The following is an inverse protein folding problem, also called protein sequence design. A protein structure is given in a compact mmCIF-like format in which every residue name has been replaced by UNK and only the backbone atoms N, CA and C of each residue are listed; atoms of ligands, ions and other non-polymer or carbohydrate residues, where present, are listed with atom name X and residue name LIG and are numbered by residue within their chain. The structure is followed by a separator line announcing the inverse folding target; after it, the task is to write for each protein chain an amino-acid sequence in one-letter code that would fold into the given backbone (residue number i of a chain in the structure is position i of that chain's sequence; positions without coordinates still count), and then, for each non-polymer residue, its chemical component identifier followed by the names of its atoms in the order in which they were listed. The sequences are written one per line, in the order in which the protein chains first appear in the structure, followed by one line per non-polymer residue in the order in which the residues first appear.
data_IF_738335499088
#
_entry.id   IF_738335499088
#
_cell.length_a   1.000
_cell.length_b   1.000
_cell.length_c   1.000
_cell.angle_alpha   90.00
_cell.angle_beta   90.00
_cell.angle_gamma   90.00
#
_symmetry.space_group_name_H-M   'P 1'
#
loop_
_entity.id
_entity.type
_entity.pdbx_description
1 polymer ?
#
# COMPACT_ATOMS: atom_id res chain seq x y z
N UNK A 1 -25.37 16.29 -22.23
CA UNK A 1 -24.87 15.49 -21.20
C UNK A 1 -24.29 13.86 -21.01
N UNK A 2 -25.58 13.38 -22.14
CA UNK A 2 -26.19 11.70 -21.60
C UNK A 2 -25.10 10.96 -22.82
N UNK A 3 -24.25 11.24 -23.44
CA UNK A 3 -23.64 10.80 -24.36
C UNK A 3 -22.15 10.67 -24.26
N UNK A 4 -21.52 11.37 -23.36
CA UNK A 4 -20.27 11.22 -22.86
C UNK A 4 -20.30 9.79 -21.73
N UNK A 5 -21.40 9.46 -21.07
CA UNK A 5 -21.69 8.69 -20.35
C UNK A 5 -21.38 6.79 -20.85
N UNK A 6 -22.48 7.05 -21.95
CA UNK A 6 -22.31 6.25 -22.68
C UNK A 6 -20.98 5.27 -23.37
N UNK A 7 -20.25 6.54 -23.90
CA UNK A 7 -18.78 6.54 -24.49
C UNK A 7 -17.73 5.98 -23.60
N UNK A 8 -17.90 6.71 -21.94
CA UNK A 8 -17.01 5.81 -20.77
C UNK A 8 -17.50 5.15 -20.62
N UNK A 9 -18.88 4.01 -20.78
CA UNK A 9 -18.72 2.91 -20.51
C UNK A 9 -18.70 1.80 -21.74
N UNK A 10 -18.53 2.30 -22.90
CA UNK A 10 -18.34 1.56 -23.68
C UNK A 10 -16.33 1.56 -23.77
N UNK A 11 -16.03 2.50 -23.47
CA UNK A 11 -14.29 2.32 -23.20
C UNK A 11 -13.95 1.86 -21.89
N UNK A 12 -14.78 1.68 -20.96
CA UNK A 12 -14.08 0.61 -20.07
C UNK A 12 -14.03 -0.84 -20.18
N UNK A 13 -15.03 -0.82 -21.23
CA UNK A 13 -15.19 -2.57 -21.10
C UNK A 13 -14.27 -2.99 -22.17
N UNK A 14 -13.10 -2.24 -22.80
CA UNK A 14 -12.44 -2.25 -23.43
C UNK A 14 -10.60 -2.94 -22.68
N UNK A 15 -10.61 -3.00 -21.22
CA UNK A 15 -9.60 -2.46 -20.83
C UNK A 15 -9.61 -4.52 -19.95
N UNK A 16 -10.32 -5.04 -20.77
CA UNK A 16 -10.33 -6.65 -20.11
C UNK A 16 -9.26 -7.46 -20.32
N UNK A 17 -7.85 -7.14 -20.84
CA UNK A 17 -6.66 -8.03 -21.29
C UNK A 17 -6.06 -8.33 -19.80
N UNK A 18 -5.93 -7.60 -18.60
CA UNK A 18 -5.30 -7.22 -17.75
C UNK A 18 -6.24 -7.54 -16.47
N UNK A 19 -6.33 -8.63 -15.86
CA UNK A 19 -6.71 -8.37 -14.22
C UNK A 19 -6.85 -6.93 -13.64
N UNK A 20 -7.53 -6.64 -13.03
CA UNK A 20 -7.08 -5.31 -12.10
C UNK A 20 -6.22 -5.50 -10.52
N UNK A 21 -6.28 -7.13 -10.38
CA UNK A 21 -4.79 -7.79 -9.48
C UNK A 21 -3.72 -7.46 -10.07
N UNK A 22 -3.90 -7.83 -11.20
CA UNK A 22 -2.32 -7.69 -11.68
C UNK A 22 -1.78 -6.47 -11.98
N UNK A 23 -2.48 -5.43 -12.14
CA UNK A 23 -2.55 -4.40 -12.58
C UNK A 23 -2.32 -3.64 -10.85
N UNK A 24 -3.21 -4.04 -9.88
CA UNK A 24 -2.83 -3.44 -8.42
C UNK A 24 -1.17 -3.97 -8.35
N UNK A 25 -0.90 -5.43 -8.69
CA UNK A 25 0.39 -5.74 -8.11
C UNK A 25 1.04 -5.04 -8.52
N UNK A 26 1.20 -5.06 -10.14
CA UNK A 26 2.39 -4.25 -10.83
C UNK A 26 2.75 -3.12 -10.33
N UNK A 27 1.45 -2.12 -10.38
CA UNK A 27 1.65 -0.83 -9.69
C UNK A 27 2.20 -0.70 -8.34
N UNK A 28 1.78 -1.62 -7.35
CA UNK A 28 2.58 -1.47 -6.08
C UNK A 28 4.02 -1.77 -6.26
N UNK A 29 4.06 -2.88 -6.63
CA UNK A 29 5.37 -3.34 -7.04
C UNK A 29 6.60 -2.82 -7.43
N UNK A 30 6.38 -1.83 -8.76
CA UNK A 30 6.82 -0.44 -9.39
C UNK A 30 7.28 0.31 -7.95
N UNK A 31 6.38 0.53 -7.60
CA UNK A 31 6.61 1.62 -6.29
C UNK A 31 7.21 1.45 -5.21
N UNK A 32 7.03 0.22 -4.65
CA UNK A 32 7.63 -0.32 -2.94
C UNK A 32 9.08 -0.78 -3.78
N UNK A 33 9.23 -1.27 -4.51
CA UNK A 33 10.59 -2.04 -5.39
C UNK A 33 12.05 -0.68 -5.80
N UNK A 34 11.29 0.49 -6.78
CA UNK A 34 11.49 1.24 -6.50
C UNK A 34 11.95 2.14 -5.56
N UNK A 35 11.20 2.52 -4.57
CA UNK A 35 11.55 2.81 -3.55
C UNK A 35 12.69 2.41 -2.29
N UNK A 36 12.02 0.83 -2.70
CA UNK A 36 13.43 -0.26 -2.16
C UNK A 36 14.74 0.35 -2.69
N UNK A 37 15.19 0.38 -3.89
CA UNK A 37 16.24 0.39 -4.95
C UNK A 37 16.81 1.80 -4.66
N UNK A 38 16.19 2.86 -4.64
CA UNK A 38 16.48 3.94 -4.18
C UNK A 38 17.16 4.42 -2.45
N UNK A 39 16.49 3.32 -1.63
CA UNK A 39 17.28 2.84 -0.18
C UNK A 39 18.36 2.47 -0.67
N UNK A 40 18.08 1.08 -1.29
CA UNK A 40 19.44 0.45 -1.15
C UNK A 40 20.64 1.19 -1.95
N UNK A 41 20.55 1.85 -2.45
CA UNK A 41 21.38 2.52 -3.24
C UNK A 41 21.93 3.82 -2.58
N UNK A 42 20.83 4.24 -1.18
CA UNK A 42 21.82 5.20 -0.26
C UNK A 42 22.80 4.33 0.55
N UNK A 43 22.81 2.57 0.85
CA UNK A 43 23.61 2.18 1.70
C UNK A 43 24.65 1.73 0.96
N UNK A 44 24.96 2.21 -0.67
CA UNK A 44 26.01 2.21 -1.52
C UNK A 44 26.93 3.42 -1.78
N UNK A 45 26.18 4.33 -1.80
CA UNK A 45 26.88 5.70 -2.00
C UNK A 45 27.42 6.43 -0.34
N UNK A 46 28.81 7.21 -0.76
CA UNK A 46 29.51 7.74 0.46
C UNK A 46 28.96 8.90 0.80
N UNK A 47 29.14 9.61 1.48
CA UNK A 47 28.55 10.89 2.10
C UNK A 47 29.34 11.87 1.43
N UNK A 48 30.21 11.84 0.58
CA UNK A 48 31.07 12.48 -0.41
C UNK A 48 29.85 13.28 -1.36
N UNK A 49 28.69 12.94 -1.69
CA UNK A 49 27.60 13.08 -3.01
C UNK A 49 26.77 13.68 -2.03
N UNK A 50 26.25 14.63 -1.46
CA UNK A 50 24.73 14.73 -0.80
C UNK A 50 23.83 15.31 -1.43
N UNK A 51 24.04 15.53 -2.70
CA UNK A 51 23.08 16.04 -3.37
C UNK A 51 22.39 14.86 -4.13
N UNK A 52 23.04 14.02 -4.67
CA UNK A 52 22.73 12.77 -5.30
C UNK A 52 21.65 11.96 -4.09
N UNK A 53 22.43 11.81 -2.74
CA UNK A 53 21.62 11.54 -1.61
C UNK A 53 20.66 11.98 -1.29
N UNK A 54 20.33 13.68 -1.27
CA UNK A 54 19.26 14.06 -1.13
C UNK A 54 18.04 14.09 -2.25
N UNK A 55 18.42 13.78 -2.80
CA UNK A 55 17.88 13.52 -4.63
C UNK A 55 17.44 12.31 -4.55
N UNK A 56 17.84 10.93 -4.09
CA UNK A 56 17.31 9.81 -3.75
C UNK A 56 16.22 9.34 -2.51
N UNK A 57 16.82 10.15 -1.94
CA UNK A 57 15.71 10.59 -0.59
C UNK A 57 14.71 10.95 -0.81
N UNK A 58 14.67 12.19 -1.38
CA UNK A 58 13.03 12.86 -2.09
C UNK A 58 12.33 12.17 -3.29
N UNK A 59 13.31 11.05 -3.92
CA UNK A 59 12.22 10.31 -4.81
C UNK A 59 11.85 9.11 -3.84
N UNK A 60 12.53 8.71 -3.24
CA UNK A 60 12.38 7.48 -2.44
C UNK A 60 10.81 8.05 -1.82
N UNK A 61 10.92 9.36 -1.08
CA UNK A 61 9.71 9.75 -0.64
C UNK A 61 8.45 10.26 -1.54
N UNK A 62 9.02 10.80 -2.60
CA UNK A 62 7.58 11.24 -3.38
C UNK A 62 7.02 10.19 -4.05
N UNK A 63 7.66 8.71 -4.71
CA UNK A 63 7.26 7.25 -4.79
C UNK A 63 6.05 6.79 -3.97
N UNK A 64 6.92 6.88 -2.64
CA UNK A 64 6.16 6.20 -1.52
C UNK A 64 4.47 6.95 -1.08
N UNK A 65 4.84 8.50 -1.14
CA UNK A 65 3.40 9.46 -0.74
C UNK A 65 3.05 9.10 -2.05
N UNK A 66 3.54 9.04 -3.30
CA UNK A 66 2.28 8.67 -4.78
C UNK A 66 1.25 7.63 -3.96
N UNK A 67 1.83 6.37 -3.76
CA UNK A 67 1.19 5.11 -3.37
C UNK A 67 0.46 5.02 -2.28
N UNK A 68 0.94 5.84 -1.55
CA UNK A 68 -0.21 5.74 -0.04
C UNK A 68 -1.51 6.49 -0.56
N UNK A 69 -1.74 7.17 -1.60
CA UNK A 69 -2.72 8.16 -1.93
C UNK A 69 -3.32 7.19 -2.57
N UNK A 70 -2.85 6.01 -3.69
CA UNK A 70 -3.43 5.20 -4.70
C UNK A 70 -4.31 4.30 -3.44
N UNK A 71 -3.69 3.52 -2.16
CA UNK A 71 -4.06 2.82 -0.94
C UNK A 71 -5.56 3.16 -0.49
N UNK A 72 -5.45 4.57 -0.12
CA UNK A 72 -6.58 5.53 0.19
C UNK A 72 -8.04 5.27 -0.40
N UNK A 73 -7.89 5.26 -1.96
CA UNK A 73 -8.58 5.57 -2.81
C UNK A 73 -9.16 3.90 -3.18
N UNK A 74 -8.06 2.85 -3.20
CA UNK A 74 -8.46 1.48 -3.78
C UNK A 74 -8.85 0.65 -2.55
N UNK A 75 -8.52 1.17 -1.39
CA UNK A 75 -9.05 0.54 -0.34
C UNK A 75 -10.42 0.92 0.57
N UNK A 76 -11.24 1.76 -0.20
CA UNK A 76 -12.74 1.76 0.18
C UNK A 76 -13.24 1.51 -0.99
N UNK A 77 -12.98 1.54 -2.71
CA UNK A 77 -13.41 0.96 -3.15
C UNK A 77 -13.58 -0.62 -2.96
N UNK A 78 -12.71 -1.43 -2.51
CA UNK A 78 -13.00 -2.61 -2.63
C UNK A 78 -13.46 -3.61 -1.70
N UNK A 79 -14.00 -2.58 -0.09
CA UNK A 79 -14.41 -2.33 0.92
C UNK A 79 -15.91 -2.00 1.02
N UNK A 80 -16.43 -1.44 0.17
CA UNK A 80 -17.76 -0.78 -0.36
C UNK A 80 -18.10 -0.42 0.92
N UNK A 81 -19.53 -0.97 1.82
CA UNK A 81 -20.34 0.10 2.36
C UNK A 81 -19.57 -0.14 3.98
N UNK A 82 -18.13 -0.89 3.99
CA UNK A 82 -17.69 -1.07 5.27
C UNK A 82 -16.03 -0.03 4.92
N UNK A 83 -15.94 0.56 4.03
CA UNK A 83 -15.09 1.71 3.75
C UNK A 83 -14.64 2.28 5.16
N UNK A 84 -15.23 3.02 5.70
CA UNK A 84 -14.73 3.55 7.14
C UNK A 84 -14.32 2.78 8.22
N UNK A 85 -14.76 1.37 8.21
CA UNK A 85 -14.09 0.62 9.04
C UNK A 85 -12.73 0.19 8.62
N UNK A 86 -12.47 -0.20 7.76
CA UNK A 86 -11.11 -0.78 6.71
C UNK A 86 -9.92 0.31 6.62
N UNK A 87 -10.48 1.56 6.18
CA UNK A 87 -9.62 2.28 6.43
C UNK A 87 -9.27 3.20 7.42
N UNK A 88 -9.98 2.76 8.72
CA UNK A 88 -9.57 3.40 10.08
C UNK A 88 -8.57 2.77 10.39
N UNK A 89 -8.77 0.90 9.98
CA UNK A 89 -7.58 0.08 10.76
C UNK A 89 -6.35 0.22 9.87
N UNK A 90 -6.39 0.81 8.44
CA UNK A 90 -5.19 1.19 7.86
C UNK A 90 -4.26 2.58 8.46
N UNK A 91 -5.24 3.42 8.96
CA UNK A 91 -4.49 4.34 9.52
C UNK A 91 -4.25 3.89 10.82
N UNK A 92 -4.57 3.17 11.63
CA UNK A 92 -4.22 2.44 12.94
C UNK A 92 -2.68 1.93 12.70
N UNK A 93 -2.97 0.98 11.65
CA UNK A 93 -1.06 0.68 11.30
C UNK A 93 -0.20 1.33 10.74
N UNK A 94 -0.65 2.25 10.06
CA UNK A 94 -0.31 3.17 9.44
C UNK A 94 0.99 4.50 10.66
N UNK A 95 -0.15 4.93 11.44
CA UNK A 95 0.23 5.57 12.85
C UNK A 95 1.13 4.84 13.36
N UNK A 96 0.98 3.59 14.01
CA UNK A 96 1.92 2.37 14.91
C UNK A 96 3.51 2.02 14.09
N UNK A 97 3.32 2.09 12.93
CA UNK A 97 4.43 2.73 12.19
C UNK A 97 5.39 3.84 12.22
N UNK A 98 4.58 5.30 11.62
CA UNK A 98 4.81 6.23 12.27
C UNK A 98 5.74 6.33 13.31
N UNK A 99 4.98 5.90 14.82
CA UNK A 99 5.51 5.52 15.80
C UNK A 99 7.01 4.87 16.02
N UNK A 100 6.68 3.51 15.28
CA UNK A 100 8.07 2.86 15.05
C UNK A 100 9.11 3.32 14.39
N UNK A 101 8.88 4.34 13.35
CA UNK A 101 10.49 4.93 12.70
C UNK A 101 11.19 5.71 13.67
N UNK A 102 10.95 6.42 14.48
CA UNK A 102 11.75 6.57 15.45
C UNK A 102 12.45 5.91 16.22
N UNK A 103 11.32 5.34 17.02
CA UNK A 103 11.98 4.06 17.76
C UNK A 103 13.30 3.06 17.15
N UNK A 104 13.01 2.88 16.56
CA UNK A 104 13.96 2.18 15.26
C UNK A 104 15.56 2.99 14.71
N UNK A 105 15.29 3.99 14.50
CA UNK A 105 16.29 5.07 14.28
C UNK A 105 16.79 5.25 15.42
N UNK A 106 16.40 5.53 16.47
CA UNK A 106 17.01 5.93 17.57
C UNK A 106 17.67 4.37 18.54
N UNK A 107 17.25 3.18 17.97
CA UNK A 107 18.39 1.77 18.10
C UNK A 107 19.25 1.75 17.14
N UNK A 108 19.04 2.45 16.23
CA UNK A 108 20.32 2.26 15.01
C UNK A 108 21.44 3.22 14.74
N UNK A 109 21.25 4.45 14.96
CA UNK A 109 21.95 5.71 14.92
C UNK A 109 22.64 5.96 16.31
N UNK A 110 23.95 6.30 16.52
CA UNK A 110 24.36 6.78 17.93
C UNK A 110 24.40 8.88 17.59
N UNK A 111 24.33 9.18 18.84
CA UNK A 111 23.97 10.21 18.92
C UNK A 111 24.95 11.65 17.57
N UNK A 112 25.96 10.91 17.18
CA UNK A 112 26.98 11.38 15.45
C UNK A 112 25.87 11.43 14.72
N UNK A 113 25.28 12.01 13.78
CA UNK A 113 24.68 13.08 12.82
C UNK A 113 25.56 12.22 11.52
N UNK A 114 26.20 10.98 11.48
CA UNK A 114 26.98 10.98 10.16
C UNK A 114 26.11 9.76 9.46
N UNK A 115 26.63 9.89 8.36
CA UNK A 115 26.28 9.06 7.10
C UNK A 115 25.96 7.80 7.00
N UNK A 116 27.17 7.22 7.89
CA UNK A 116 27.53 6.09 7.83
C UNK A 116 26.45 5.04 8.57
N UNK A 117 25.90 6.20 9.88
CA UNK A 117 25.58 5.54 10.63
C UNK A 117 23.89 4.90 9.96
N UNK A 118 23.40 5.61 8.99
CA UNK A 118 22.18 5.87 8.71
C UNK A 118 22.30 4.92 7.39
N UNK A 119 22.82 4.01 7.29
CA UNK A 119 23.30 3.13 6.32
C UNK A 119 22.65 2.01 6.76
N UNK A 120 22.59 1.69 7.80
CA UNK A 120 21.87 0.26 8.17
C UNK A 120 20.05 0.87 8.96
N UNK A 121 19.91 2.09 9.02
CA UNK A 121 18.96 2.30 9.21
C UNK A 121 17.94 2.35 7.15
N UNK A 122 18.99 2.59 6.09
CA UNK A 122 18.62 2.72 5.01
C UNK A 122 18.37 1.16 4.24
N UNK A 123 18.63 -0.07 4.68
CA UNK A 123 18.87 -1.07 4.76
C UNK A 123 17.66 -1.49 5.57
N UNK A 124 17.47 -1.42 6.76
CA UNK A 124 16.51 -1.92 6.95
C UNK A 124 14.59 -1.63 6.13
N UNK A 125 14.70 -0.02 6.33
CA UNK A 125 13.79 0.37 5.33
C UNK A 125 13.49 -0.28 4.13
N UNK A 126 14.54 -0.90 3.59
CA UNK A 126 14.44 -0.98 2.06
C UNK A 126 14.23 -2.73 2.07
N UNK A 127 14.77 -3.04 3.05
CA UNK A 127 13.93 -4.52 3.20
C UNK A 127 12.29 -4.79 3.61
N UNK A 128 11.90 -3.77 4.52
CA UNK A 128 10.87 -3.75 4.99
C UNK A 128 9.82 -3.22 3.87
N UNK A 129 10.20 -2.56 2.94
CA UNK A 129 9.34 -2.23 1.46
C UNK A 129 9.44 -3.41 0.88
N UNK A 130 10.58 -4.38 0.53
CA UNK A 130 10.35 -5.23 -0.13
C UNK A 130 9.65 -6.60 0.55
N UNK A 131 9.20 -6.67 1.78
CA UNK A 131 8.66 -8.08 2.44
C UNK A 131 7.20 -7.26 2.51
N UNK A 132 6.81 -5.70 2.50
CA UNK A 132 5.80 -5.70 2.56
C UNK A 132 5.38 -5.46 0.96
N UNK A 133 5.65 -5.23 0.26
CA UNK A 133 5.14 -5.64 -1.71
C UNK A 133 5.20 -7.28 -1.58
N UNK A 134 5.81 -8.33 -0.97
CA UNK A 134 5.73 -9.52 -0.96
C UNK A 134 4.49 -9.22 -0.68
N UNK A 135 3.90 -9.47 1.11
CA UNK A 135 2.69 -9.57 1.14
C UNK A 135 1.68 -9.00 0.90
N UNK A 136 1.44 -7.93 0.00
CA UNK A 136 0.71 -7.08 -0.68
C UNK A 136 0.70 -7.85 -2.12
N UNK A 137 1.58 -8.78 -2.55
CA UNK A 137 0.70 -9.36 -3.73
C UNK A 137 0.73 -10.65 -3.69
N UNK A 138 0.99 -11.50 -2.26
CA UNK A 138 -0.04 -12.17 -1.50
C UNK A 138 -1.06 -12.15 -1.28
N UNK A 139 -1.25 -11.41 -0.70
CA UNK A 139 -2.94 -11.16 0.05
C UNK A 139 -3.78 -10.19 -1.40
N UNK A 140 -3.48 -9.04 -2.10
CA UNK A 140 -4.03 -7.89 -2.87
C UNK A 140 -5.24 -8.92 -3.95
N UNK A 141 -6.64 -8.52 -3.82
CA UNK A 141 -7.63 -9.06 -4.85
C UNK A 141 -7.93 -7.73 -5.81
N UNK A 142 -7.98 -8.51 -6.89
CA UNK A 142 -8.57 -7.24 -7.61
C UNK A 142 -10.21 -7.24 -8.15
N UNK A 143 -10.77 -7.98 -6.74
CA UNK A 143 -12.42 -7.66 -7.15
C UNK A 143 -12.79 -7.47 -6.01
N UNK A 144 -13.65 -6.54 -5.54
CA UNK A 144 -14.18 -6.12 -4.40
C UNK A 144 -14.90 -7.47 -2.92
N UNK A 145 -14.06 -7.35 -1.98
CA UNK A 145 -13.98 -8.43 -1.08
C UNK A 145 -15.28 -9.45 -1.28
N UNK A 146 -15.48 -10.91 -1.18
CA UNK A 146 -16.72 -11.35 -0.63
C UNK A 146 -17.48 -10.77 0.31
N UNK A 147 -17.13 -10.48 1.11
CA UNK A 147 -18.12 -10.38 2.19
C UNK A 147 -19.05 -8.99 1.57
N UNK A 148 -18.40 -7.96 0.79
CA UNK A 148 -18.83 -6.74 0.56
C UNK A 148 -19.90 -7.13 -0.94
N UNK A 149 -20.21 -8.36 -1.06
CA UNK A 149 -21.17 -9.33 -1.81
C UNK A 149 -22.88 -9.24 -1.85
N UNK A 150 -23.49 -8.73 -1.82
CA UNK A 150 -24.77 -8.76 -1.57
C UNK A 150 -25.55 -10.16 -1.61
N UNK A 151 -25.05 -11.27 -2.43
CA UNK A 151 -25.44 -12.88 -2.56
C UNK A 151 -24.35 -13.25 -0.99
N UNK A 152 -23.25 -12.61 -0.41
CA UNK A 152 -22.88 -13.36 0.85
C UNK A 152 -23.97 -12.56 2.02
N UNK A 153 -23.91 -11.13 1.91
CA UNK A 153 -24.71 -10.46 2.56
C UNK A 153 -26.02 -11.54 3.23
N UNK A 154 -26.82 -11.83 2.00
CA UNK A 154 -28.04 -12.23 2.00
C UNK A 154 -28.51 -13.56 2.61
N UNK A 155 -27.05 -14.24 2.02
CA UNK A 155 -26.63 -15.97 2.88
C UNK A 155 -26.88 -15.94 3.94
N UNK A 156 -25.15 -14.93 4.84
CA UNK A 156 -25.17 -15.46 5.61
C UNK A 156 -26.40 -14.77 7.05
N UNK A 157 -26.97 -13.40 6.45
CA UNK A 157 -28.19 -13.04 7.08
C UNK A 157 -29.03 -13.90 7.20
N UNK A 158 -29.36 -14.69 6.34
CA UNK A 158 -30.51 -15.79 6.32
C UNK A 158 -30.52 -16.57 7.63
N UNK A 159 -29.28 -17.01 7.21
CA UNK A 159 -28.54 -18.34 8.63
C UNK A 159 -28.49 -17.64 9.66
N UNK A 160 -28.61 -16.50 10.46
CA UNK A 160 -28.62 -16.14 11.36
C UNK A 160 -30.24 -15.91 11.89
N UNK A 161 -30.48 -15.71 11.17
CA UNK A 161 -32.57 -15.89 11.30
C UNK A 161 -33.14 -17.28 11.75
N UNK A 162 -32.41 -18.10 10.91
CA UNK A 162 -32.86 -19.41 10.83
C UNK A 162 -32.00 -20.27 12.28
N UNK A 163 -31.33 -19.54 12.40
CA UNK A 163 -30.85 -19.91 14.27
C UNK A 163 -31.21 -19.09 15.25
N UNK A 164 -31.47 -17.98 15.55
CA UNK A 164 -31.88 -17.36 16.40
C UNK A 164 -33.50 -17.78 16.42
N UNK A 165 -34.38 -18.62 15.83
CA UNK A 165 -35.85 -18.76 15.01
C UNK A 165 -35.78 -20.92 16.87
N UNK A 166 -34.28 -20.79 16.21
CA UNK A 166 -33.86 -22.50 16.94
C UNK A 166 -33.69 -22.47 18.71
N UNK A 167 -33.87 -21.05 19.80
CA UNK A 167 -33.69 -21.52 20.49
C UNK A 167 -35.07 -20.86 21.40
#
# INVERSE_FOLDING_TARGET
SSNLRILSGMASDRIKCVSEQTKFRLFNSIAFLGCAGCFAALTCIDAQTPYLNLLLLLGAAGILGAVTGGFYKAAPALSKQYSHFVTGNISVVLTATMVGVPLLVNGLTSTESTHEEWRPVFGVIAALLVISNIIFCLFVEGTPCEWTKDQWIQRNSIKDIGKADRF
#
